data_IF_277722224746
#
_entry.id   IF_277722224746
#
_cell.length_a   1.000
_cell.length_b   1.000
_cell.length_c   1.000
_cell.angle_alpha   90.00
_cell.angle_beta   90.00
_cell.angle_gamma   90.00
#
_symmetry.space_group_name_H-M   'P 1'
#
loop_
_entity.id
_entity.type
_entity.pdbx_description
1 polymer ?
#
# COMPACT_ATOMS: atom_id res chain seq x y z
N UNK A 1 -4.00 1.34 -4.07
CA UNK A 1 -3.45 0.16 -4.49
C UNK A 1 -2.26 0.61 -5.08
N UNK A 2 -0.79 -0.46 -5.43
CA UNK A 2 0.11 -0.03 -5.96
C UNK A 2 0.25 -0.62 -7.22
N UNK A 3 -0.07 0.59 -7.68
CA UNK A 3 -0.11 0.58 -9.73
C UNK A 3 1.34 -0.14 -9.97
N UNK A 4 1.09 -1.38 -11.07
CA UNK A 4 2.24 -1.84 -12.02
C UNK A 4 2.26 -0.57 -13.14
N UNK A 5 3.69 -0.34 -13.31
CA UNK A 5 4.05 0.45 -14.61
C UNK A 5 5.27 -0.02 -15.23
N UNK A 6 5.38 0.23 -16.45
CA UNK A 6 6.46 -0.41 -17.45
C UNK A 6 7.76 -0.36 -16.51
N UNK A 7 7.97 0.09 -15.77
CA UNK A 7 9.75 -0.16 -15.04
C UNK A 7 9.42 -0.21 -13.60
N UNK A 8 7.94 -0.83 -13.70
CA UNK A 8 7.85 -1.54 -11.78
C UNK A 8 6.33 -2.64 -11.95
N UNK A 9 7.15 -3.90 -11.30
CA UNK A 9 6.10 -4.65 -11.79
C UNK A 9 5.48 -4.65 -9.72
N UNK A 10 4.05 -4.58 -9.76
CA UNK A 10 3.57 -4.55 -8.19
C UNK A 10 3.57 -6.06 -7.53
N UNK A 11 3.75 -6.75 -8.86
CA UNK A 11 3.44 -8.48 -8.13
C UNK A 11 4.22 -9.03 -7.72
N UNK A 12 5.53 -8.15 -8.03
CA UNK A 12 6.87 -8.97 -7.55
C UNK A 12 6.97 -8.52 -5.90
N UNK A 13 5.96 -7.53 -5.01
CA UNK A 13 6.05 -7.23 -3.89
C UNK A 13 5.94 -8.19 -2.92
N UNK A 14 6.48 -8.71 -1.93
CA UNK A 14 6.43 -9.57 -1.29
C UNK A 14 5.56 -9.02 0.12
N UNK A 15 4.02 -9.67 0.21
CA UNK A 15 2.84 -8.82 0.98
C UNK A 15 3.14 -8.81 2.54
N UNK A 16 3.94 -9.79 2.72
CA UNK A 16 4.55 -10.40 4.11
C UNK A 16 5.45 -9.56 4.60
N UNK A 17 6.25 -8.81 4.17
CA UNK A 17 6.88 -7.86 4.48
C UNK A 17 6.69 -6.40 4.60
N UNK A 18 5.58 -5.88 3.64
CA UNK A 18 4.81 -4.96 3.21
C UNK A 18 4.66 -4.17 4.79
N UNK A 19 4.92 -3.13 4.95
CA UNK A 19 4.17 -2.26 5.92
C UNK A 19 3.76 -0.67 5.76
N UNK A 20 2.07 -0.51 5.46
CA UNK A 20 1.95 0.80 5.49
C UNK A 20 1.73 1.88 6.68
N UNK A 21 2.38 2.36 7.06
CA UNK A 21 2.00 3.69 8.41
C UNK A 21 2.67 2.48 9.60
N UNK A 22 3.16 1.37 9.52
CA UNK A 22 3.53 1.03 10.51
C UNK A 22 2.59 -0.04 10.41
N UNK A 23 1.61 -0.63 10.16
CA UNK A 23 0.73 -1.25 9.68
C UNK A 23 1.00 -2.52 9.24
N UNK A 24 0.75 -3.93 9.45
CA UNK A 24 0.74 -4.99 8.25
C UNK A 24 -0.51 -5.22 7.59
N UNK A 25 -0.79 -5.68 6.37
CA UNK A 25 -1.65 -6.25 5.28
C UNK A 25 -2.38 -7.30 5.93
N UNK A 26 -3.82 -7.32 6.23
CA UNK A 26 -4.65 -7.99 6.56
C UNK A 26 -4.94 -8.94 5.36
N UNK A 27 -4.75 -8.47 4.07
CA UNK A 27 -5.44 -8.87 2.88
C UNK A 27 -4.59 -8.11 1.88
N UNK A 28 -4.44 -9.08 0.51
CA UNK A 28 -3.65 -8.62 -0.28
C UNK A 28 -4.96 -9.49 -1.53
N UNK A 29 -4.67 -8.79 -2.96
CA UNK A 29 -5.04 -9.31 -3.79
C UNK A 29 -4.26 -8.48 -5.00
N UNK A 30 -4.37 -9.51 -6.02
CA UNK A 30 -3.32 -9.57 -7.51
C UNK A 30 -4.79 -9.20 -8.35
N UNK A 31 -4.70 -7.77 -8.81
CA UNK A 31 -5.92 -7.29 -9.67
C UNK A 31 -5.64 -5.94 -10.69
N UNK A 32 -6.14 -6.16 -12.01
CA UNK A 32 -6.24 -4.85 -12.92
C UNK A 32 -6.68 -3.79 -12.24
N UNK A 33 -6.04 -2.40 -11.56
CA UNK A 33 -7.67 -1.75 -11.19
C UNK A 33 -7.67 -0.66 -11.89
N UNK A 34 -6.62 0.04 -12.75
CA UNK A 34 -6.99 1.14 -13.27
C UNK A 34 -7.42 0.79 -14.93
N UNK A 35 -6.97 0.12 -15.53
CA UNK A 35 -7.61 -0.88 -16.32
C UNK A 35 -6.53 -0.61 -17.47
N UNK A 36 -5.33 -0.43 -16.86
CA UNK A 36 -4.02 -0.78 -18.32
C UNK A 36 -3.97 -2.08 -18.43
N UNK A 37 -4.03 -3.17 -18.14
CA UNK A 37 -4.02 -4.40 -18.61
C UNK A 37 -2.77 -4.65 -17.44
N UNK A 38 -2.24 -4.01 -16.95
CA UNK A 38 -1.27 -5.14 -15.86
C UNK A 38 -1.63 -5.31 -14.45
N UNK A 39 -0.79 -6.63 -14.08
CA UNK A 39 -1.92 -6.90 -12.50
C UNK A 39 -1.19 -5.79 -11.46
N UNK A 40 -2.00 -5.29 -11.08
CA UNK A 40 -2.17 -4.34 -9.82
C UNK A 40 -1.85 -5.15 -8.62
N UNK A 41 -1.26 -4.71 -7.71
CA UNK A 41 -1.67 -5.03 -5.54
C UNK A 41 -2.48 -4.62 -5.16
N UNK A 42 -3.66 -4.88 -4.97
CA UNK A 42 -4.31 -3.93 -3.38
C UNK A 42 -4.23 -4.89 -2.56
N UNK A 43 -3.70 -4.02 -1.55
CA UNK A 43 -3.33 -3.90 0.09
C UNK A 43 -4.81 -3.48 1.03
N UNK A 44 -5.36 -4.28 1.66
CA UNK A 44 -5.93 -4.09 3.02
C UNK A 44 -5.31 -3.81 4.13
N UNK A 45 -5.48 -2.75 4.87
CA UNK A 45 -4.64 -2.45 6.26
C UNK A 45 -6.11 -2.33 7.16
N UNK A 46 -5.93 -2.47 8.35
CA UNK A 46 -6.51 -1.75 9.89
C UNK A 46 -6.24 -0.61 9.80
N UNK A 47 -7.37 0.19 9.63
CA UNK A 47 -6.93 1.62 10.12
C UNK A 47 -6.46 1.83 11.67
N UNK A 48 -7.26 0.60 12.73
CA UNK A 48 -6.56 1.07 13.85
C UNK A 48 -5.11 0.24 14.32
N UNK A 49 -4.51 -0.22 13.26
CA UNK A 49 -3.06 -0.97 13.30
C UNK A 49 -1.96 0.40 12.54
N UNK A 50 -2.58 1.78 11.75
CA UNK A 50 -1.63 2.80 10.93
C UNK A 50 -1.11 3.43 13.08
N UNK A 51 0.00 3.37 13.15
CA UNK A 51 0.45 4.16 14.14
C UNK A 51 1.20 5.24 13.87
N UNK A 52 1.14 5.76 12.22
CA UNK A 52 2.18 6.66 12.08
C UNK A 52 1.45 7.50 10.86
N UNK A 53 -0.09 7.57 11.00
CA UNK A 53 -1.00 8.59 10.76
C UNK A 53 -2.04 8.68 11.53
N UNK A 54 -2.15 10.11 11.65
CA UNK A 54 -3.12 11.21 12.49
C UNK A 54 -4.22 11.57 11.67
N UNK A 55 -4.75 11.87 12.03
CA UNK A 55 -6.55 12.22 10.92
C UNK A 55 -6.11 13.95 10.46
N UNK A 56 -4.78 14.15 10.78
CA UNK A 56 -4.20 15.38 9.95
C UNK A 56 -3.55 14.84 8.91
N UNK A 57 -2.76 13.33 8.91
CA UNK A 57 -1.95 12.99 7.58
C UNK A 57 -2.34 12.95 6.55
N UNK A 58 -1.67 13.77 5.61
CA UNK A 58 -1.72 13.70 3.92
C UNK A 58 -0.89 13.16 3.06
N UNK A 59 -0.20 12.49 3.59
CA UNK A 59 0.86 11.36 3.32
C UNK A 59 1.41 10.13 4.29
N UNK A 60 1.26 9.08 3.35
CA UNK A 60 1.82 7.75 3.98
C UNK A 60 2.98 6.87 3.28
N UNK A 61 4.02 6.20 4.23
CA UNK A 61 4.70 5.35 3.43
C UNK A 61 4.40 4.14 3.24
N UNK A 62 4.96 3.78 2.24
CA UNK A 62 4.40 2.18 2.40
C UNK A 62 6.23 1.34 2.18
N UNK A 63 6.36 0.73 2.79
CA UNK A 63 7.96 0.16 2.93
C UNK A 63 7.38 -1.70 2.62
N UNK A 64 8.64 -1.90 2.17
CA UNK A 64 8.20 -3.63 1.81
C UNK A 64 9.54 -3.87 0.66
N UNK A 65 9.60 -5.63 0.38
CA UNK A 65 10.43 -5.72 -0.05
C UNK A 65 9.90 -6.28 -1.58
N UNK A 66 10.19 -5.76 -3.26
CA UNK A 66 10.01 -5.80 -4.43
C UNK A 66 11.07 -6.50 -5.08
N UNK A 67 11.02 -8.07 -5.48
CA UNK A 67 11.88 -8.73 -6.06
C UNK A 67 13.21 -8.69 -5.41
N UNK A 68 12.95 -8.49 -3.98
CA UNK A 68 14.38 -8.71 -3.20
C UNK A 68 14.99 -7.62 -2.88
N UNK A 69 14.40 -6.34 -3.64
CA UNK A 69 14.83 -4.87 -2.79
C UNK A 69 13.81 -4.24 -1.92
N UNK A 70 14.72 -3.79 -1.19
CA UNK A 70 13.73 -2.65 -0.33
C UNK A 70 12.96 -1.67 -1.08
N UNK A 71 12.05 -1.38 -0.75
CA UNK A 71 11.04 -0.06 -1.17
C UNK A 71 10.38 0.56 -0.54
N UNK A 72 10.72 1.78 -0.70
CA UNK A 72 10.05 2.34 0.09
C UNK A 72 9.19 3.79 -0.56
N UNK A 73 7.81 3.88 -0.62
CA UNK A 73 7.12 4.71 -1.53
C UNK A 73 5.93 5.40 -0.94
N UNK A 74 6.28 6.83 -0.65
CA UNK A 74 5.33 7.64 -0.32
C UNK A 74 4.06 8.30 -0.96
N UNK A 75 3.08 8.28 -0.93
CA UNK A 75 1.69 8.70 -1.44
C UNK A 75 0.58 9.79 -0.43
N UNK A 76 0.01 10.29 -1.39
CA UNK A 76 -0.92 11.36 -0.68
C UNK A 76 -2.28 10.45 -0.05
N UNK A 77 -2.81 10.78 1.28
CA UNK A 77 -3.86 10.12 1.87
C UNK A 77 -4.40 11.36 2.09
N UNK A 78 -5.81 10.41 1.82
CA UNK A 78 -7.02 11.33 2.76
C UNK A 78 -7.84 10.35 4.10
N UNK A 79 -7.67 11.18 5.33
CA UNK A 79 -8.27 10.49 6.25
C UNK A 79 -9.47 10.36 6.03
N UNK A 80 -10.38 9.94 6.49
CA UNK A 80 -11.91 10.00 6.69
C UNK A 80 -12.17 10.00 8.36
N UNK A 81 -12.33 10.54 8.76
CA UNK A 81 -12.80 10.07 10.46
C UNK A 81 -13.95 9.46 10.24
N UNK A 82 -14.38 8.52 10.44
CA UNK A 82 -15.34 7.93 11.60
C UNK A 82 -16.46 8.87 12.22
N UNK A 83 -17.55 9.23 11.93
CA UNK A 83 -18.24 9.98 12.87
C UNK A 83 -18.60 9.49 13.88
N UNK A 84 -18.43 9.53 15.18
CA UNK A 84 -19.01 9.05 16.10
C UNK A 84 -20.14 9.13 16.59
#
# INVERSE_FOLDING_TARGET
AVFSITDFDAGTIDPGTVKFAGAEPERWKLCDVDGDGDLDILFHFKTQGLVDLDENSTKATLTGIAGGNPIAVTDTVRIVPTKK
#
